data_IF_092909549973
#
_entry.id   IF_092909549973
#
_cell.length_a   1.000
_cell.length_b   1.000
_cell.length_c   1.000
_cell.angle_alpha   90.00
_cell.angle_beta   90.00
_cell.angle_gamma   90.00
#
_symmetry.space_group_name_H-M   'P 1'
#
loop_
_entity.id
_entity.type
_entity.pdbx_description
1 polymer ?
#
# COMPACT_ATOMS: atom_id res chain seq x y z
N UNK A 1 38.42 -82.09 -9.56
CA UNK A 1 36.87 -81.85 -9.57
C UNK A 1 36.26 -81.08 -9.43
N UNK A 2 36.03 -80.06 -10.18
CA UNK A 2 34.45 -80.05 -11.24
C UNK A 2 33.60 -79.45 -10.13
N UNK A 3 32.27 -78.54 -10.44
CA UNK A 3 32.76 -77.52 -12.09
C UNK A 3 31.17 -76.33 -11.51
N UNK A 4 31.61 -75.80 -12.35
CA UNK A 4 30.76 -74.36 -12.66
C UNK A 4 29.03 -73.95 -12.59
N UNK A 5 28.69 -72.77 -11.76
CA UNK A 5 27.49 -72.53 -12.30
C UNK A 5 27.04 -70.87 -11.92
N UNK A 6 27.36 -70.20 -13.05
CA UNK A 6 27.09 -69.00 -13.04
C UNK A 6 25.40 -68.43 -12.84
N UNK A 7 24.81 -67.18 -11.81
CA UNK A 7 24.21 -66.80 -11.89
C UNK A 7 22.96 -66.32 -12.21
N UNK A 8 21.61 -65.47 -11.86
CA UNK A 8 21.69 -63.84 -12.10
C UNK A 8 20.76 -63.08 -10.89
N UNK A 9 20.99 -62.36 -10.96
CA UNK A 9 20.46 -60.88 -10.76
C UNK A 9 19.34 -60.82 -9.75
N UNK A 10 18.80 -60.03 -8.50
CA UNK A 10 17.92 -58.99 -8.50
C UNK A 10 18.23 -58.00 -7.02
N UNK A 11 18.13 -56.37 -7.67
CA UNK A 11 18.59 -55.61 -7.36
C UNK A 11 17.10 -55.35 -5.79
N UNK A 12 17.94 -54.60 -4.59
CA UNK A 12 16.70 -54.36 -3.65
C UNK A 12 16.70 -52.50 -3.98
N UNK A 13 15.45 -52.77 -3.78
CA UNK A 13 15.03 -51.29 -4.17
C UNK A 13 14.71 -50.16 -3.23
N UNK A 14 15.57 -49.23 -3.52
CA UNK A 14 15.37 -47.90 -2.36
C UNK A 14 13.88 -47.37 -2.65
N UNK A 15 12.84 -47.97 -1.71
CA UNK A 15 11.69 -47.17 -1.44
C UNK A 15 11.72 -45.95 -1.10
N UNK A 16 11.24 -45.04 -2.24
CA UNK A 16 11.00 -43.65 -1.80
C UNK A 16 9.97 -42.97 -0.95
N UNK A 17 9.88 -42.41 0.07
CA UNK A 17 9.39 -41.53 1.17
C UNK A 17 8.74 -40.64 0.12
N UNK A 18 7.44 -40.38 0.45
CA UNK A 18 6.08 -39.21 -0.07
C UNK A 18 6.77 -38.12 -0.14
N UNK A 19 6.65 -37.40 -1.18
CA UNK A 19 6.22 -35.79 -1.13
C UNK A 19 5.81 -34.86 -0.31
N UNK A 20 5.49 -35.35 0.69
CA UNK A 20 4.58 -34.61 1.65
C UNK A 20 4.92 -33.89 3.09
N UNK A 21 6.87 -33.93 3.31
CA UNK A 21 7.55 -33.57 4.84
C UNK A 21 8.73 -32.38 3.77
N UNK A 22 8.25 -31.94 2.82
CA UNK A 22 9.19 -31.14 2.30
C UNK A 22 8.55 -29.37 1.89
N UNK A 23 7.32 -30.11 2.37
CA UNK A 23 6.17 -28.76 2.14
C UNK A 23 6.36 -27.96 3.55
N UNK A 24 6.28 -28.59 4.69
CA UNK A 24 6.27 -27.76 6.02
C UNK A 24 7.66 -26.98 6.36
N UNK A 25 8.87 -27.12 5.62
CA UNK A 25 9.94 -26.50 5.83
C UNK A 25 10.45 -25.13 4.84
N UNK A 26 9.32 -25.35 4.33
CA UNK A 26 9.81 -24.11 2.93
C UNK A 26 8.97 -22.76 3.76
N UNK A 27 8.04 -23.02 4.34
CA UNK A 27 7.36 -21.97 4.79
C UNK A 27 8.19 -21.55 6.11
N UNK A 28 8.52 -21.76 7.02
CA UNK A 28 9.32 -21.71 7.57
C UNK A 28 10.49 -20.58 7.43
N UNK A 29 10.97 -20.87 6.37
CA UNK A 29 12.32 -20.07 5.82
C UNK A 29 11.77 -18.93 5.29
N UNK A 30 10.59 -19.03 4.69
CA UNK A 30 10.82 -17.60 4.27
C UNK A 30 10.31 -16.55 4.97
N UNK A 31 9.83 -16.61 5.97
CA UNK A 31 9.41 -15.63 7.26
C UNK A 31 11.04 -14.58 7.93
N UNK A 32 12.32 -15.52 7.53
CA UNK A 32 13.54 -15.31 8.09
C UNK A 32 13.97 -14.16 7.12
N UNK A 33 13.79 -13.85 5.47
CA UNK A 33 14.36 -13.06 4.56
C UNK A 33 13.99 -12.23 4.61
N UNK A 34 12.17 -12.23 4.91
CA UNK A 34 11.15 -11.03 5.26
C UNK A 34 11.52 -9.98 6.20
N UNK A 35 11.90 -10.76 7.18
CA UNK A 35 12.33 -10.23 8.23
C UNK A 35 13.62 -9.30 8.55
N UNK A 36 14.39 -9.29 7.27
CA UNK A 36 16.04 -8.82 6.86
C UNK A 36 15.89 -7.48 6.17
N UNK A 37 14.73 -7.72 5.21
CA UNK A 37 14.72 -6.25 3.87
C UNK A 37 13.92 -5.21 5.05
N UNK A 38 12.88 -5.76 5.80
CA UNK A 38 11.81 -4.48 6.53
C UNK A 38 12.89 -3.83 8.09
N UNK A 39 14.24 -4.22 7.79
CA UNK A 39 15.10 -3.34 9.04
C UNK A 39 15.43 -2.32 8.45
N UNK A 40 15.77 -2.08 7.51
CA UNK A 40 16.21 -0.72 6.73
C UNK A 40 15.52 0.65 7.02
N UNK A 41 14.02 0.64 7.13
CA UNK A 41 13.12 1.79 7.68
C UNK A 41 13.22 1.99 9.07
N UNK A 42 13.25 0.81 9.62
CA UNK A 42 13.34 0.62 11.47
C UNK A 42 14.34 1.69 12.25
N UNK A 43 15.28 2.56 11.59
CA UNK A 43 15.85 3.83 12.60
C UNK A 43 15.27 5.16 12.11
N UNK A 44 14.26 5.90 12.60
CA UNK A 44 14.35 6.72 13.90
C UNK A 44 13.32 7.50 14.06
N UNK A 45 12.49 7.23 15.01
CA UNK A 45 12.16 7.91 16.08
C UNK A 45 11.29 9.17 15.29
N UNK A 46 10.04 9.14 15.30
CA UNK A 46 8.83 9.30 16.28
C UNK A 46 7.86 8.01 17.25
N UNK A 47 7.69 8.03 18.03
CA UNK A 47 6.24 7.17 18.84
C UNK A 47 5.51 7.81 17.85
N UNK A 48 5.15 6.35 17.15
CA UNK A 48 3.25 6.54 16.77
C UNK A 48 2.70 6.33 18.37
N UNK A 49 2.36 7.23 18.86
CA UNK A 49 1.52 7.86 19.88
C UNK A 49 0.47 7.83 18.75
N UNK A 50 0.04 6.65 18.54
CA UNK A 50 -1.39 6.41 18.52
C UNK A 50 -2.65 6.52 19.63
N UNK A 51 -2.12 8.01 19.91
CA UNK A 51 -3.61 7.97 21.14
C UNK A 51 -4.83 8.24 20.15
N UNK A 52 -6.03 7.57 21.11
CA UNK A 52 -7.38 7.74 19.88
C UNK A 52 -7.54 9.44 20.56
N UNK A 53 -7.62 9.97 19.66
CA UNK A 53 -7.88 11.25 19.66
C UNK A 53 -9.28 12.07 20.77
N UNK A 54 -9.02 12.53 21.14
CA UNK A 54 -10.12 12.97 22.57
C UNK A 54 -12.15 13.06 21.88
N UNK A 55 -12.72 12.36 23.02
CA UNK A 55 -14.09 12.73 22.18
C UNK A 55 -14.37 14.15 22.38
N UNK A 56 -15.22 14.65 21.75
CA UNK A 56 -15.92 16.45 21.81
C UNK A 56 -17.10 15.85 22.19
N UNK A 57 -17.46 16.91 23.14
CA UNK A 57 -18.42 17.32 24.05
C UNK A 57 -19.65 18.43 23.20
N UNK A 58 -20.48 17.70 23.37
CA UNK A 58 -21.95 17.82 23.12
C UNK A 58 -22.62 18.91 23.96
N UNK A 59 -22.61 20.21 24.45
CA UNK A 59 -23.39 20.60 25.33
C UNK A 59 -24.58 21.52 24.74
N UNK A 60 -25.30 22.15 25.46
CA UNK A 60 -26.12 23.07 25.14
C UNK A 60 -25.87 24.43 24.50
N UNK A 61 -25.92 24.69 23.57
CA UNK A 61 -25.59 26.44 23.31
C UNK A 61 -24.56 26.73 22.49
N UNK A 62 -24.09 25.35 22.20
CA UNK A 62 -23.12 24.82 21.23
C UNK A 62 -22.68 25.32 19.85
N UNK A 63 -22.12 26.39 19.56
CA UNK A 63 -21.99 26.57 17.89
C UNK A 63 -20.81 26.24 17.15
N UNK A 64 -21.83 25.28 16.12
CA UNK A 64 -21.74 24.17 14.98
C UNK A 64 -20.25 25.03 14.34
N UNK A 65 -19.19 24.33 14.42
CA UNK A 65 -18.35 24.99 13.48
C UNK A 65 -17.63 23.52 12.92
N UNK A 66 -16.89 23.61 11.68
CA UNK A 66 -16.55 22.33 10.77
C UNK A 66 -15.34 21.73 11.78
N UNK A 67 -14.56 21.66 12.72
CA UNK A 67 -13.71 21.35 13.83
C UNK A 67 -14.98 20.58 14.56
N UNK A 68 -15.68 20.87 14.74
CA UNK A 68 -16.20 19.62 15.94
C UNK A 68 -16.23 18.43 14.94
N UNK A 69 -16.91 18.60 13.73
CA UNK A 69 -16.93 17.41 12.80
C UNK A 69 -16.40 16.80 12.64
N UNK A 70 -14.76 17.42 12.20
CA UNK A 70 -13.60 16.76 12.08
C UNK A 70 -12.78 16.20 13.51
N UNK A 71 -13.20 16.78 14.19
CA UNK A 71 -12.75 15.88 15.58
C UNK A 71 -13.83 14.65 16.18
N UNK A 72 -14.88 15.13 15.87
CA UNK A 72 -15.83 13.46 15.84
C UNK A 72 -15.08 12.68 14.73
N UNK A 73 -15.18 13.37 13.75
CA UNK A 73 -14.83 11.60 12.25
C UNK A 73 -13.28 11.28 13.08
N UNK A 74 -12.47 12.05 13.05
CA UNK A 74 -10.94 11.52 13.65
C UNK A 74 -11.01 10.69 14.95
N UNK A 75 -12.00 10.88 15.74
CA UNK A 75 -11.94 9.94 17.07
C UNK A 75 -12.40 8.54 16.53
N UNK A 76 -13.81 8.60 15.33
CA UNK A 76 -14.61 7.31 14.86
C UNK A 76 -13.27 6.48 14.43
N UNK A 77 -12.43 7.14 13.38
CA UNK A 77 -12.02 6.40 12.54
C UNK A 77 -10.99 6.13 13.48
N UNK A 78 -10.02 6.54 14.31
CA UNK A 78 -8.75 6.26 14.94
C UNK A 78 -9.45 4.88 15.76
N UNK A 79 -10.75 5.16 16.35
CA UNK A 79 -11.46 4.16 17.27
C UNK A 79 -11.56 3.26 16.86
N UNK A 80 -11.90 2.76 15.31
CA UNK A 80 -12.34 2.18 14.43
C UNK A 80 -10.70 0.98 13.91
N UNK A 81 -9.84 1.99 13.33
CA UNK A 81 -8.65 1.55 13.38
C UNK A 81 -8.20 0.83 14.02
N UNK A 82 -8.30 1.25 15.94
CA UNK A 82 -7.24 0.70 16.75
C UNK A 82 -8.32 -0.68 17.16
N UNK A 83 -9.73 -0.80 16.83
CA UNK A 83 -10.03 -1.81 17.36
C UNK A 83 -9.95 -3.14 16.41
N UNK A 84 -9.77 -2.85 15.11
CA UNK A 84 -9.38 -3.47 13.85
C UNK A 84 -8.04 -3.73 13.91
N UNK A 85 -7.28 -3.59 14.42
CA UNK A 85 -5.88 -3.79 15.04
C UNK A 85 -5.40 -4.87 16.18
N UNK A 86 -6.58 -4.47 16.86
CA UNK A 86 -6.22 -5.87 18.42
C UNK A 86 -6.86 -7.05 17.46
N UNK A 87 -7.72 -7.18 16.52
CA UNK A 87 -8.11 -8.08 15.66
C UNK A 87 -7.29 -8.69 14.41
N UNK A 88 -6.11 -7.76 13.98
CA UNK A 88 -5.12 -8.43 13.02
C UNK A 88 -3.78 -7.07 13.21
N UNK A 89 -3.35 -7.65 13.91
CA UNK A 89 -1.88 -6.21 14.14
C UNK A 89 -1.23 -5.94 13.09
N UNK A 90 -0.93 -6.43 11.82
CA UNK A 90 -0.52 -5.97 10.75
C UNK A 90 -1.55 -5.42 9.94
N UNK A 91 -3.21 -5.01 9.84
CA UNK A 91 -4.13 -4.40 8.82
C UNK A 91 -3.49 -3.21 7.60
N UNK A 92 -2.33 -3.68 7.31
CA UNK A 92 -1.62 -2.56 6.60
C UNK A 92 -1.18 -3.16 5.49
N UNK A 93 -1.59 -2.44 4.07
CA UNK A 93 -0.63 -3.34 3.14
C UNK A 93 -1.58 -3.04 1.56
N UNK A 94 -1.09 -3.48 0.36
CA UNK A 94 -1.98 -4.00 -0.93
C UNK A 94 -3.03 -4.96 -0.63
N UNK A 95 -4.29 -3.92 -0.95
CA UNK A 95 -5.21 -5.26 -1.27
C UNK A 95 -5.60 -5.92 -2.58
N UNK A 96 -5.40 -4.66 -3.24
CA UNK A 96 -5.11 -5.14 -4.61
C UNK A 96 -4.80 -3.82 -5.63
N UNK A 97 -3.79 -4.25 -6.66
CA UNK A 97 -2.93 -3.45 -7.63
C UNK A 97 -3.10 -4.02 -8.93
N UNK A 98 -3.69 -3.06 -10.17
CA UNK A 98 -3.63 -3.27 -11.63
C UNK A 98 -2.54 -2.30 -12.14
N UNK A 99 -1.71 -2.65 -12.65
CA UNK A 99 -0.90 -2.05 -13.85
C UNK A 99 -1.11 -1.87 -15.15
N UNK A 100 -0.77 -1.05 -15.53
CA UNK A 100 -0.80 -0.87 -17.32
C UNK A 100 -0.07 -1.04 -17.68
N UNK A 101 0.46 -2.63 -17.87
CA UNK A 101 1.78 -3.08 -18.30
C UNK A 101 1.95 -2.66 -20.20
N UNK A 102 1.42 -2.33 -20.64
CA UNK A 102 1.41 -1.51 -22.50
C UNK A 102 1.99 -0.20 -21.81
N UNK A 103 1.79 0.10 -20.82
CA UNK A 103 2.00 1.93 -20.88
C UNK A 103 3.24 2.03 -20.21
N UNK A 104 4.25 0.68 -19.48
CA UNK A 104 4.82 0.27 -19.11
C UNK A 104 6.34 0.01 -19.83
N UNK A 105 6.06 -0.72 -21.50
CA UNK A 105 6.73 -0.90 -22.09
C UNK A 105 6.76 -0.13 -22.95
N UNK A 106 6.10 0.99 -22.88
CA UNK A 106 6.35 2.09 -23.37
C UNK A 106 6.98 3.38 -22.44
N UNK A 107 7.37 3.27 -21.83
CA UNK A 107 8.56 3.93 -20.69
C UNK A 107 7.34 4.54 -19.35
N UNK A 108 6.38 4.08 -19.51
CA UNK A 108 5.25 5.06 -18.02
C UNK A 108 4.88 4.10 -17.00
N UNK A 109 4.87 4.88 -16.11
CA UNK A 109 4.09 3.77 -15.38
C UNK A 109 2.85 4.28 -14.68
N UNK A 110 2.09 3.56 -14.84
CA UNK A 110 0.80 3.95 -14.74
C UNK A 110 -0.25 2.66 -13.87
N UNK A 111 -1.32 3.10 -13.03
CA UNK A 111 -1.86 2.06 -12.47
C UNK A 111 -3.50 2.45 -13.10
N UNK A 112 -4.41 0.93 -12.99
CA UNK A 112 -5.30 1.29 -13.77
C UNK A 112 -6.77 0.67 -12.63
N UNK A 113 -6.13 0.68 -11.42
CA UNK A 113 -6.53 0.26 -10.14
C UNK A 113 -5.85 0.00 -8.99
N UNK A 114 -6.30 0.54 -7.63
CA UNK A 114 -6.00 0.32 -6.35
C UNK A 114 -6.41 0.36 -5.27
N UNK A 115 -6.03 -0.46 -4.76
CA UNK A 115 -6.79 -0.70 -2.81
C UNK A 115 -5.63 -0.98 -2.28
N UNK A 116 -5.84 -0.25 -1.26
CA UNK A 116 -4.79 -0.71 0.17
C UNK A 116 -5.16 0.53 1.34
N UNK A 117 -4.44 -0.59 2.42
CA UNK A 117 -4.54 0.36 3.58
C UNK A 117 -3.39 0.68 4.35
N UNK A 118 -3.18 2.06 4.44
CA UNK A 118 -2.12 2.88 4.81
C UNK A 118 -2.22 2.47 6.65
N UNK A 119 -0.24 2.35 6.66
CA UNK A 119 -0.51 2.21 8.03
C UNK A 119 -1.13 3.10 9.39
N UNK A 120 -1.14 4.57 8.80
CA UNK A 120 -2.29 5.51 9.99
C UNK A 120 -3.80 4.84 9.93
N UNK A 121 -4.14 3.74 8.84
CA UNK A 121 -5.60 3.48 8.82
C UNK A 121 -6.48 4.20 7.84
N UNK A 122 -6.09 4.64 7.34
CA UNK A 122 -6.29 5.08 5.54
C UNK A 122 -6.53 4.08 4.83
N UNK A 123 -7.83 4.35 4.33
CA UNK A 123 -8.32 3.10 3.29
C UNK A 123 -8.26 3.63 2.21
N UNK A 124 -7.49 3.18 1.21
CA UNK A 124 -7.79 3.68 -0.21
C UNK A 124 -8.10 2.67 -1.31
N UNK A 125 -8.79 3.65 -1.88
CA UNK A 125 -9.74 2.88 -3.54
C UNK A 125 -9.85 3.55 -4.69
N UNK A 126 -9.11 3.20 -5.34
CA UNK A 126 -9.07 4.21 -6.60
C UNK A 126 -9.41 3.17 -8.06
N UNK A 127 -10.22 3.75 -9.05
CA UNK A 127 -10.59 4.83 -8.98
C UNK A 127 -12.38 5.34 -8.11
N UNK A 128 -12.51 4.28 -7.46
CA UNK A 128 -13.81 4.54 -6.47
C UNK A 128 -14.19 5.20 -5.74
N UNK A 129 -13.09 5.87 -5.00
CA UNK A 129 -13.42 6.78 -3.81
C UNK A 129 -11.93 7.63 -3.79
N UNK A 130 -11.01 7.35 -4.00
CA UNK A 130 -10.11 8.16 -4.81
C UNK A 130 -9.72 8.40 -5.97
N UNK A 131 -9.24 9.59 -6.68
CA UNK A 131 -8.57 9.47 -7.92
C UNK A 131 -7.25 8.18 -8.15
N UNK A 132 -7.07 7.72 -9.08
CA UNK A 132 -5.65 7.50 -9.64
C UNK A 132 -4.67 7.81 -9.78
N UNK A 133 -3.64 7.33 -8.75
CA UNK A 133 -2.31 8.42 -9.01
C UNK A 133 -1.73 8.81 -10.29
N UNK A 134 -1.39 10.07 -10.87
CA UNK A 134 -0.88 10.61 -12.01
C UNK A 134 0.74 9.61 -12.83
N UNK A 135 0.35 9.30 -13.67
CA UNK A 135 1.28 8.30 -14.62
C UNK A 135 2.74 8.69 -14.32
N UNK A 136 3.81 8.45 -14.10
CA UNK A 136 5.20 8.24 -14.30
C UNK A 136 5.82 8.13 -15.24
N UNK A 137 6.67 9.10 -15.92
CA UNK A 137 7.65 9.00 -16.91
C UNK A 137 9.02 8.20 -16.30
N UNK A 138 9.20 7.13 -16.58
CA UNK A 138 9.85 6.57 -16.44
C UNK A 138 11.67 6.80 -17.55
N UNK A 139 11.86 7.61 -18.15
CA UNK A 139 12.47 8.09 -18.56
C UNK A 139 13.34 9.35 -17.67
N UNK A 140 13.24 9.88 -16.81
CA UNK A 140 13.53 10.51 -16.22
C UNK A 140 14.35 9.97 -14.64
N UNK A 141 14.30 8.51 -15.20
CA UNK A 141 15.29 7.48 -13.97
C UNK A 141 16.90 7.61 -14.87
N UNK A 142 17.64 8.09 -13.58
CA UNK A 142 19.25 7.62 -14.61
C UNK A 142 19.06 6.45 -15.09
N UNK A 143 20.23 6.41 -16.12
CA UNK A 143 20.53 4.87 -16.56
C UNK A 143 21.55 4.15 -15.66
N UNK A 144 22.44 5.19 -14.87
CA UNK A 144 23.05 4.14 -13.52
C UNK A 144 22.12 3.52 -12.55
N UNK A 145 20.25 3.56 -12.42
CA UNK A 145 19.90 3.46 -11.80
C UNK A 145 19.09 1.76 -12.36
N UNK A 146 19.47 0.98 -11.69
CA UNK A 146 19.31 -1.11 -12.18
C UNK A 146 17.97 -1.47 -11.65
N UNK A 147 17.65 -0.72 -10.59
CA UNK A 147 16.64 -1.54 -9.70
C UNK A 147 15.89 -0.10 -9.34
N UNK A 148 14.74 0.15 -8.87
CA UNK A 148 14.09 1.18 -8.52
C UNK A 148 12.69 0.87 -7.50
N UNK A 149 12.61 0.99 -6.89
CA UNK A 149 11.20 0.61 -5.71
C UNK A 149 10.16 1.88 -5.79
N UNK A 150 8.53 1.74 -6.29
CA UNK A 150 7.43 2.47 -6.20
C UNK A 150 6.88 2.19 -5.02
N UNK A 151 6.57 3.23 -4.79
CA UNK A 151 5.79 3.62 -3.40
C UNK A 151 4.24 4.28 -3.85
N UNK A 152 2.87 3.47 -3.10
CA UNK A 152 1.91 4.58 -3.07
C UNK A 152 2.47 5.25 -1.56
N UNK A 153 2.51 6.56 -2.02
CA UNK A 153 2.53 7.56 -1.03
C UNK A 153 1.45 8.85 -1.00
N UNK A 154 1.19 8.95 0.36
CA UNK A 154 0.15 9.75 1.01
C UNK A 154 0.86 10.56 1.66
N UNK A 155 0.21 12.09 1.57
CA UNK A 155 1.19 13.03 2.43
C UNK A 155 0.83 12.58 3.63
N UNK A 156 1.30 13.03 4.59
CA UNK A 156 1.08 13.00 6.31
C UNK A 156 -0.26 14.07 6.65
N UNK A 157 -0.77 13.45 7.06
CA UNK A 157 -1.91 14.62 8.47
C UNK A 157 -0.37 15.85 8.69
N UNK A 158 -1.23 17.00 8.78
CA UNK A 158 -0.41 18.46 9.68
C UNK A 158 -1.79 18.68 10.30
N UNK A 159 -1.00 18.52 11.49
CA UNK A 159 -1.80 19.32 13.13
C UNK A 159 -2.06 20.24 12.74
N UNK A 160 -1.36 21.22 12.36
CA UNK A 160 -1.18 23.15 11.89
C UNK A 160 -2.57 22.89 10.74
N UNK A 161 -3.08 21.95 10.33
CA UNK A 161 -3.99 22.46 9.15
C UNK A 161 -3.27 22.45 7.93
N UNK A 162 -3.66 23.05 6.48
CA UNK A 162 -3.49 22.76 5.14
C UNK A 162 -3.12 21.31 4.76
N UNK A 163 -4.49 20.68 5.15
CA UNK A 163 -4.23 19.01 4.81
C UNK A 163 -5.30 18.76 3.78
N UNK A 164 -5.96 19.69 2.41
CA UNK A 164 -6.94 19.74 1.66
C UNK A 164 -6.00 21.12 0.56
N UNK A 165 -6.26 19.90 -0.98
CA UNK A 165 -5.75 20.89 -1.44
C UNK A 165 -6.71 22.49 -1.83
N UNK A 166 -5.79 23.64 -1.63
CA UNK A 166 -6.25 24.91 -2.60
C UNK A 166 -5.52 24.91 -3.85
N UNK A 167 -6.24 25.76 -4.45
CA UNK A 167 -6.05 25.84 -6.27
C UNK A 167 -4.81 26.00 -6.12
N UNK A 168 -3.68 25.16 -7.00
CA UNK A 168 -2.32 26.32 -7.10
C UNK A 168 -0.81 25.18 -6.48
N UNK A 169 -1.60 24.89 -5.44
CA UNK A 169 -0.09 23.97 -4.86
C UNK A 169 0.71 23.09 -5.84
N UNK A 170 1.95 23.24 -5.53
CA UNK A 170 2.84 22.41 -6.45
C UNK A 170 4.30 21.69 -5.63
N UNK A 171 4.08 21.71 -4.32
CA UNK A 171 5.31 20.82 -3.76
C UNK A 171 4.68 20.30 -2.95
N UNK A 172 5.06 19.49 -2.57
CA UNK A 172 4.47 17.99 -1.71
C UNK A 172 3.11 18.08 -1.15
N UNK A 173 1.92 18.63 -1.93
CA UNK A 173 0.45 19.18 -1.74
C UNK A 173 -0.24 18.02 -0.51
N UNK A 174 -1.14 18.88 -0.06
CA UNK A 174 -2.06 18.10 0.68
C UNK A 174 -2.56 16.81 0.63
N UNK A 175 -2.71 15.77 1.29
CA UNK A 175 -3.17 14.59 1.91
C UNK A 175 -4.39 14.53 0.95
N UNK A 176 -5.24 15.64 1.02
CA UNK A 176 -6.43 15.44 0.27
C UNK A 176 -6.91 16.49 -0.79
N UNK A 177 -6.98 16.21 -2.02
CA UNK A 177 -7.99 17.06 -3.39
C UNK A 177 -9.58 16.76 -2.60
N UNK A 178 -9.95 18.08 -3.23
CA UNK A 178 -11.32 18.55 -3.40
C UNK A 178 -12.04 17.90 -4.56
N UNK A 179 -13.40 17.62 -4.46
CA UNK A 179 -14.15 17.49 -5.51
C UNK A 179 -15.69 17.44 -4.90
N UNK A 180 -16.52 18.51 -6.05
CA UNK A 180 -18.15 18.50 -5.72
C UNK A 180 -18.91 17.56 -7.01
N UNK A 181 -20.16 17.11 -5.91
CA UNK A 181 -20.76 16.10 -6.66
C UNK A 181 -22.20 16.52 -6.18
N UNK A 182 -23.12 16.70 -6.83
CA UNK A 182 -24.61 16.75 -6.63
C UNK A 182 -25.04 15.48 -5.48
N UNK A 183 -25.86 15.94 -4.84
CA UNK A 183 -26.11 14.45 -4.04
C UNK A 183 -27.50 14.68 -4.18
N UNK A 184 -28.69 13.60 -4.18
CA UNK A 184 -30.06 13.22 -4.08
C UNK A 184 -30.07 13.51 -2.11
N UNK A 185 -31.37 13.76 -2.48
CA UNK A 185 -31.73 13.57 -0.74
C UNK A 185 -32.62 12.13 -0.76
N UNK A 186 -32.05 11.34 0.14
CA UNK A 186 -32.58 10.14 0.24
C UNK A 186 -33.93 9.90 0.94
N UNK A 187 -34.49 10.88 1.79
CA UNK A 187 -35.53 10.50 2.67
C UNK A 187 -36.73 12.00 2.43
N UNK A 188 -36.32 12.85 2.23
CA UNK A 188 -37.05 14.03 2.11
C UNK A 188 -37.55 14.28 0.66
N UNK A 189 -37.10 14.00 -0.10
CA UNK A 189 -37.00 14.74 -1.88
C UNK A 189 -36.81 15.66 -1.62
N UNK A 190 -35.92 16.48 -0.95
CA UNK A 190 -35.46 17.30 -1.24
C UNK A 190 -34.79 17.61 -2.38
N UNK A 191 -34.68 19.23 -2.71
CA UNK A 191 -33.30 19.29 -4.03
C UNK A 191 -32.39 18.51 -3.87
N UNK A 192 -31.46 18.00 -5.07
CA UNK A 192 -30.29 17.53 -4.62
C UNK A 192 -29.22 18.72 -4.50
N UNK A 193 -28.31 18.49 -3.85
CA UNK A 193 -27.32 19.60 -3.03
C UNK A 193 -26.13 19.26 -3.71
N UNK A 194 -25.20 20.18 -3.85
CA UNK A 194 -23.53 19.98 -4.12
C UNK A 194 -22.51 19.74 -2.90
N UNK A 195 -21.91 18.52 -3.00
CA UNK A 195 -21.72 18.19 -1.79
C UNK A 195 -20.39 18.52 -1.79
N UNK A 196 -18.98 19.12 -1.62
CA UNK A 196 -17.92 19.11 -1.38
C UNK A 196 -17.55 17.59 -0.91
N UNK A 197 -16.41 16.59 -1.36
CA UNK A 197 -15.98 15.72 -1.14
C UNK A 197 -14.17 15.73 -0.60
N UNK A 198 -14.01 15.08 0.25
CA UNK A 198 -12.14 15.37 0.42
C UNK A 198 -12.06 13.77 -0.29
N UNK A 199 -10.95 13.90 -1.07
CA UNK A 199 -10.70 12.55 -1.85
C UNK A 199 -9.26 12.12 -1.73
N UNK A 200 -8.47 11.02 -1.07
CA UNK A 200 -7.17 10.66 -0.80
C UNK A 200 -6.21 11.19 -1.67
N UNK A 201 -4.99 12.25 -1.86
CA UNK A 201 -4.37 12.46 -2.90
C UNK A 201 -2.92 11.44 -2.81
N UNK A 202 -3.27 10.18 -2.97
CA UNK A 202 -1.96 9.01 -3.24
C UNK A 202 -1.43 9.61 -5.23
N UNK A 203 -0.36 9.43 -4.40
CA UNK A 203 1.01 8.96 -5.53
C UNK A 203 1.80 8.04 -5.55
N UNK A 204 2.56 8.02 -7.19
CA UNK A 204 3.88 7.34 -7.15
C UNK A 204 4.94 7.76 -6.78
N UNK A 205 5.61 7.50 -5.71
CA UNK A 205 6.86 8.16 -5.87
C UNK A 205 7.99 6.97 -5.74
N UNK A 206 9.12 7.08 -6.12
CA UNK A 206 10.46 6.26 -6.00
C UNK A 206 10.70 6.44 -4.44
N UNK A 207 11.73 5.14 -4.30
CA UNK A 207 13.04 5.01 -3.51
C UNK A 207 14.45 6.01 -4.00
N UNK A 208 14.19 6.49 -4.83
CA UNK A 208 15.27 8.12 -5.44
C UNK A 208 14.63 9.46 -4.69
N UNK A 209 13.58 9.52 -4.15
CA UNK A 209 12.94 10.61 -3.50
C UNK A 209 12.39 10.99 -2.22
N UNK A 210 13.07 11.81 -1.64
CA UNK A 210 12.64 12.02 0.11
C UNK A 210 11.19 11.61 0.76
N UNK A 211 10.73 10.30 0.90
CA UNK A 211 9.89 9.98 1.24
C UNK A 211 9.23 10.23 2.49
N UNK A 212 10.02 10.77 3.27
CA UNK A 212 10.10 10.91 5.08
C UNK A 212 8.41 11.79 5.34
N UNK A 213 8.25 12.81 4.33
CA UNK A 213 6.96 13.19 4.71
C UNK A 213 5.31 12.64 4.00
N UNK A 214 5.75 11.23 3.69
CA UNK A 214 4.49 10.86 3.20
C UNK A 214 4.44 9.11 4.34
N UNK A 215 3.26 8.86 4.23
CA UNK A 215 2.92 7.83 4.43
C UNK A 215 3.23 6.90 3.54
N UNK A 216 3.97 5.64 3.27
CA UNK A 216 4.17 4.94 2.27
C UNK A 216 4.12 3.44 2.14
N UNK A 217 3.25 2.61 1.22
CA UNK A 217 3.63 1.52 0.99
C UNK A 217 4.44 1.09 0.22
N UNK A 218 5.39 0.47 -0.34
CA UNK A 218 5.65 -0.30 -1.56
C UNK A 218 5.23 -0.72 -2.35
N UNK A 219 4.49 -0.44 -3.51
CA UNK A 219 3.51 -1.20 -4.37
C UNK A 219 4.31 -2.35 -5.75
N UNK A 220 5.76 -1.71 -6.04
CA UNK A 220 5.87 -2.14 -6.83
C UNK A 220 7.84 -2.23 -7.07
N UNK A 221 8.25 -3.29 -7.63
CA UNK A 221 9.77 -2.84 -7.84
C UNK A 221 10.10 -2.92 -9.70
N UNK A 222 10.63 -2.15 -9.72
CA UNK A 222 11.64 -2.10 -11.30
C UNK A 222 12.90 -2.55 -11.80
N UNK A 223 13.27 -3.42 -12.30
CA UNK A 223 14.64 -3.42 -13.12
C UNK A 223 14.61 -3.31 -14.53
N UNK A 224 15.95 -2.60 -14.41
CA UNK A 224 16.33 -2.32 -16.01
C UNK A 224 16.98 -3.16 -16.52
N UNK A 225 16.18 -3.72 -18.02
CA UNK A 225 16.88 -4.20 -19.22
C UNK A 225 18.07 -3.92 -19.51
N UNK A 226 18.89 -4.74 -20.48
CA UNK A 226 19.69 -4.68 -21.30
C UNK A 226 19.90 -3.69 -22.18
N UNK A 227 17.97 -4.01 -22.54
CA UNK A 227 17.66 -3.01 -23.87
C UNK A 227 17.62 -1.48 -23.46
N UNK A 228 17.77 -1.17 -22.28
CA UNK A 228 17.29 0.19 -21.20
C UNK A 228 15.84 0.57 -20.73
N UNK A 229 15.12 -0.33 -21.30
CA UNK A 229 13.34 -0.72 -20.51
C UNK A 229 13.43 -0.69 -19.34
N UNK A 230 12.42 -0.42 -19.10
CA UNK A 230 12.16 -1.50 -17.44
C UNK A 230 11.13 -2.53 -17.41
N UNK A 231 11.24 -3.91 -16.61
CA UNK A 231 10.31 -4.66 -16.15
C UNK A 231 10.23 -5.00 -14.68
N UNK A 232 9.19 -4.90 -14.53
CA UNK A 232 8.87 -6.04 -13.30
C UNK A 232 9.61 -6.70 -12.51
N UNK A 233 10.16 -6.59 -11.24
CA UNK A 233 10.61 -7.49 -10.66
C UNK A 233 9.78 -8.65 -10.00
N UNK A 234 9.79 -9.76 -10.41
CA UNK A 234 9.14 -11.09 -10.29
C UNK A 234 9.28 -11.59 -8.98
N UNK A 235 10.31 -11.32 -8.38
CA UNK A 235 10.66 -11.49 -6.52
C UNK A 235 10.27 -10.32 -5.76
N UNK A 236 9.84 -9.78 -5.99
CA UNK A 236 9.04 -8.59 -5.27
C UNK A 236 7.71 -9.12 -4.74
N UNK A 237 7.45 -9.00 -3.72
CA UNK A 237 6.04 -8.94 -2.91
C UNK A 237 5.77 -7.82 -2.26
N UNK A 238 4.87 -7.13 -2.30
CA UNK A 238 3.74 -5.87 -2.06
C UNK A 238 3.63 -6.60 -0.26
N UNK A 239 3.91 -5.41 1.03
CA UNK A 239 3.08 -5.67 2.10
C UNK A 239 1.75 -6.31 2.08
N UNK A 240 1.08 -7.27 1.51
CA UNK A 240 -0.06 -8.11 1.08
C UNK A 240 -1.38 -7.84 2.47
N UNK A 241 -2.79 -7.57 2.38
CA UNK A 241 -3.79 -8.22 2.71
C UNK A 241 -4.48 -9.21 2.32
N UNK A 242 -3.83 -10.05 2.60
CA UNK A 242 -4.65 -11.68 2.20
C UNK A 242 -5.09 -12.06 1.00
#
# INVERSE_FOLDING_TARGET
MASIHEMPAAPIALTQAPPSFLFACAVAKRHAVAFALMNVCLDTRHGDSMSIPSKVLWGEGLFLRPQHFQQQDQYHEARLHHTARALHPYLWGVRDVQWDFDALKAGKLRLEGLSLIFRDGEIVDAPASAPLPQPVDLSRIPASVLEVTWYAALPSISANGGNAASHGDQHAGPRYGQSSREVADLYTQAVEADVIYLRSAVRLMSDLEPLGAFECIPVMRLRRVVTGGFEPDASFIPPCLS
#
